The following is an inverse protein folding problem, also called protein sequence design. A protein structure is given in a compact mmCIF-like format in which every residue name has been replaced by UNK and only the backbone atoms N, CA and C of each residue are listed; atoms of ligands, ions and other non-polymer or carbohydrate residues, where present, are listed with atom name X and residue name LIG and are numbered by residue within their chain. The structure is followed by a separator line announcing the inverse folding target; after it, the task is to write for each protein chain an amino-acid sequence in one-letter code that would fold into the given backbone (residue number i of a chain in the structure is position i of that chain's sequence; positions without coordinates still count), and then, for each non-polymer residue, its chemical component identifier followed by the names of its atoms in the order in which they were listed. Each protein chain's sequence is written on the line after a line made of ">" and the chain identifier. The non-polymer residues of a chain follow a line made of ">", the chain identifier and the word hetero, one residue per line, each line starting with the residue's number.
data_IF_728947258763
#
_entry.id   IF_728947258763
#
_cell.length_a   1.000
_cell.length_b   1.000
_cell.length_c   1.000
_cell.angle_alpha   90.00
_cell.angle_beta   90.00
_cell.angle_gamma   90.00
#
_symmetry.space_group_name_H-M   'P 1'
#
loop_
_entity.id
_entity.type
_entity.pdbx_description
1 polymer ?
#
# COMPACT_ATOMS: atom_id res chain seq x y z
N UNK A 1 15.82 -11.35 -13.99
CA UNK A 1 15.39 -11.66 -13.14
C UNK A 1 14.94 -12.78 -12.58
N UNK A 2 14.73 -14.33 -13.16
CA UNK A 2 14.95 -15.61 -12.56
C UNK A 2 16.19 -15.64 -11.22
N UNK A 3 17.30 -15.57 -11.77
CA UNK A 3 18.61 -15.63 -10.42
C UNK A 3 18.07 -14.80 -9.65
N UNK A 4 17.41 -13.69 -9.70
CA UNK A 4 17.50 -12.54 -8.87
C UNK A 4 16.57 -12.64 -7.35
N UNK A 5 15.20 -13.21 -8.11
CA UNK A 5 14.09 -13.49 -7.38
C UNK A 5 14.79 -15.37 -6.76
N UNK A 6 15.28 -15.77 -7.25
CA UNK A 6 15.38 -16.89 -6.44
C UNK A 6 16.56 -16.85 -5.41
N UNK A 7 16.92 -15.45 -5.07
CA UNK A 7 18.04 -15.39 -3.94
C UNK A 7 17.05 -14.54 -2.85
N UNK A 8 16.25 -13.75 -3.68
CA UNK A 8 15.18 -12.85 -2.96
C UNK A 8 14.05 -13.43 -1.85
N UNK A 9 13.82 -15.07 -2.85
CA UNK A 9 12.37 -15.86 -1.98
C UNK A 9 13.62 -16.66 -1.03
N UNK A 10 15.04 -16.79 -1.07
CA UNK A 10 15.15 -17.75 -0.28
C UNK A 10 16.23 -16.37 1.52
N UNK A 11 16.28 -15.76 1.16
CA UNK A 11 16.59 -14.63 1.84
C UNK A 11 15.44 -13.96 2.93
N UNK A 12 14.32 -14.00 1.91
CA UNK A 12 13.24 -13.30 2.85
C UNK A 12 12.51 -14.87 3.20
N UNK A 13 12.15 -15.06 4.11
CA UNK A 13 11.26 -16.47 4.85
C UNK A 13 9.71 -16.33 4.66
N UNK A 14 9.36 -14.90 4.52
CA UNK A 14 7.65 -14.84 4.30
C UNK A 14 6.90 -15.55 3.03
N UNK A 15 5.89 -15.57 3.40
CA UNK A 15 5.58 -16.72 1.68
C UNK A 15 4.73 -15.19 0.65
N UNK A 16 4.96 -14.16 1.23
CA UNK A 16 4.54 -13.10 0.40
C UNK A 16 6.04 -12.61 -0.16
N UNK A 17 5.75 -11.91 -1.59
CA UNK A 17 6.61 -10.95 -1.68
C UNK A 17 5.91 -9.82 -2.98
N UNK A 18 6.36 -8.40 -2.56
CA UNK A 18 5.55 -7.45 -3.13
C UNK A 18 6.54 -6.92 -4.06
N UNK A 19 5.93 -7.43 -5.43
CA UNK A 19 6.37 -7.12 -7.08
C UNK A 19 6.32 -5.90 -7.42
N UNK A 20 5.51 -5.25 -7.04
CA UNK A 20 5.71 -3.51 -7.26
C UNK A 20 4.67 -3.20 -8.52
N UNK A 21 5.12 -3.02 -9.85
CA UNK A 21 4.24 -3.05 -11.24
C UNK A 21 3.69 -1.23 -11.13
N UNK A 22 3.85 -0.69 -10.07
CA UNK A 22 2.90 0.82 -10.41
C UNK A 22 3.73 1.78 -11.40
N UNK A 23 3.22 2.88 -11.72
CA UNK A 23 3.40 4.18 -12.51
C UNK A 23 4.45 3.46 -13.86
N UNK A 24 4.26 2.61 -14.56
CA UNK A 24 5.29 2.07 -15.65
C UNK A 24 4.86 3.35 -16.96
N UNK A 25 5.32 4.47 -17.22
CA UNK A 25 5.16 4.86 -17.97
C UNK A 25 5.78 4.14 -19.58
N UNK A 26 5.49 4.29 -20.51
CA UNK A 26 5.43 3.72 -21.90
C UNK A 26 6.14 4.39 -22.61
N UNK A 27 6.22 6.08 -22.68
CA UNK A 27 7.08 6.95 -23.32
C UNK A 27 8.03 6.43 -23.86
N UNK A 28 8.92 6.09 -23.04
CA UNK A 28 10.64 5.47 -23.75
C UNK A 28 10.31 3.85 -24.38
N UNK A 29 9.74 3.18 -23.98
CA UNK A 29 9.13 1.96 -24.38
C UNK A 29 8.56 2.62 -26.18
N UNK A 30 7.71 3.10 -26.52
CA UNK A 30 7.32 4.09 -27.64
C UNK A 30 8.33 4.47 -28.23
N UNK A 31 9.48 5.19 -27.86
CA UNK A 31 10.73 5.48 -28.76
C UNK A 31 11.78 4.72 -28.91
N UNK A 32 11.43 3.41 -28.49
CA UNK A 32 12.72 2.52 -28.51
C UNK A 32 12.53 1.20 -29.76
N UNK A 33 13.21 1.50 -31.22
CA UNK A 33 12.64 0.96 -32.07
C UNK A 33 12.84 -0.34 -31.82
N UNK A 34 14.12 -1.68 -30.99
CA UNK A 34 13.76 -2.85 -30.97
C UNK A 34 12.81 -3.00 -29.81
N UNK A 35 12.06 -2.25 -29.66
CA UNK A 35 11.10 -2.49 -28.31
C UNK A 35 9.94 -3.08 -29.33
N UNK A 36 9.85 -1.76 -30.21
CA UNK A 36 8.77 -1.53 -31.50
C UNK A 36 8.68 -2.92 -32.31
N UNK A 37 9.59 -3.53 -32.74
CA UNK A 37 10.30 -4.79 -33.68
C UNK A 37 9.58 -5.84 -32.44
N UNK A 38 9.94 -5.99 -31.32
CA UNK A 38 9.64 -6.99 -30.31
C UNK A 38 7.89 -7.15 -30.20
N UNK A 39 7.25 -5.91 -30.00
CA UNK A 39 5.81 -5.76 -30.06
C UNK A 39 5.43 -6.57 -31.73
N UNK A 40 5.79 -6.09 -32.48
CA UNK A 40 5.25 -6.57 -33.60
C UNK A 40 5.30 -8.08 -33.84
N UNK A 41 6.55 -8.74 -33.63
CA UNK A 41 7.04 -10.16 -33.50
C UNK A 41 6.12 -10.67 -32.59
N UNK A 42 5.72 -10.23 -31.25
CA UNK A 42 4.17 -10.73 -30.58
C UNK A 42 3.22 -10.52 -30.63
N UNK A 43 3.03 -9.56 -32.12
CA UNK A 43 1.71 -9.62 -32.26
C UNK A 43 0.91 -8.60 -30.99
N UNK A 44 1.31 -7.56 -30.38
CA UNK A 44 0.77 -6.75 -29.47
C UNK A 44 0.60 -5.17 -29.94
N UNK A 45 0.72 -4.92 -31.49
CA UNK A 45 -0.14 -3.90 -31.99
C UNK A 45 1.04 -2.56 -31.63
N UNK A 46 -0.09 -1.43 -30.95
CA UNK A 46 0.78 -0.33 -30.44
C UNK A 46 0.45 -0.42 -28.51
N UNK A 47 -0.17 -1.28 -28.31
CA UNK A 47 -0.35 -1.49 -26.88
C UNK A 47 0.02 -2.02 -25.87
N UNK A 48 0.82 -0.87 -25.48
CA UNK A 48 1.97 -0.68 -24.21
C UNK A 48 1.64 -1.71 -23.38
N UNK A 49 0.40 -1.75 -22.91
CA UNK A 49 -0.11 -2.66 -21.57
C UNK A 49 -0.22 -4.08 -21.48
N UNK A 50 -0.09 -4.57 -23.17
CA UNK A 50 -0.08 -5.95 -22.92
C UNK A 50 1.55 -6.14 -23.37
N UNK A 51 2.17 -4.84 -23.63
CA UNK A 51 3.97 -5.79 -23.08
C UNK A 51 4.25 -5.71 -21.53
N UNK A 52 3.37 -4.54 -21.06
CA UNK A 52 3.72 -4.16 -19.19
C UNK A 52 3.08 -6.29 -19.05
N UNK A 53 1.66 -6.60 -19.21
CA UNK A 53 1.09 -7.65 -18.83
C UNK A 53 2.07 -8.96 -19.21
N UNK A 54 2.61 -8.74 -20.34
CA UNK A 54 3.64 -9.83 -20.61
C UNK A 54 5.23 -10.01 -19.55
N UNK A 55 5.41 -9.12 -19.58
CA UNK A 55 6.52 -8.51 -18.87
C UNK A 55 6.14 -9.87 -16.76
N UNK A 56 4.82 -8.84 -16.60
CA UNK A 56 4.67 -9.08 -14.74
C UNK A 56 4.47 -10.61 -15.02
N UNK A 57 3.49 -11.20 -16.22
CA UNK A 57 3.26 -12.56 -16.26
C UNK A 57 4.34 -13.40 -16.43
N UNK A 58 5.18 -12.81 -17.15
CA UNK A 58 6.55 -14.06 -16.79
C UNK A 58 7.14 -13.85 -15.49
N UNK A 59 7.17 -12.91 -15.17
CA UNK A 59 7.66 -12.35 -13.54
C UNK A 59 6.79 -13.17 -12.45
N UNK A 60 5.69 -13.34 -12.20
CA UNK A 60 4.34 -14.28 -11.73
C UNK A 60 4.68 -15.48 -11.74
N UNK A 61 4.92 -16.30 -13.18
CA UNK A 61 5.38 -17.55 -12.65
C UNK A 61 6.74 -18.09 -12.87
N UNK A 62 7.79 -16.87 -12.64
CA UNK A 62 8.88 -17.36 -11.87
C UNK A 62 9.16 -17.31 -10.12
N UNK A 63 7.78 -16.38 -9.58
CA UNK A 63 8.24 -16.32 -8.30
C UNK A 63 6.87 -17.63 -8.09
N UNK A 64 6.32 -18.26 -8.86
CA UNK A 64 4.72 -18.80 -8.15
C UNK A 64 6.06 -20.21 -8.35
N UNK A 65 7.00 -20.39 -9.16
CA UNK A 65 7.68 -22.04 -9.28
C UNK A 65 8.65 -21.87 -8.00
N UNK A 66 9.10 -20.93 -6.70
CA UNK A 66 9.80 -20.34 -5.65
C UNK A 66 8.85 -21.12 -4.92
N UNK A 67 7.16 -20.99 -4.62
CA UNK A 67 6.37 -21.36 -3.99
C UNK A 67 6.28 -20.33 -2.92
N UNK A 68 6.49 -18.80 -3.58
CA UNK A 68 6.02 -17.49 -3.26
C UNK A 68 4.71 -16.71 -3.38
N UNK A 69 3.90 -16.61 -3.02
CA UNK A 69 2.66 -15.87 -2.85
C UNK A 69 3.30 -14.47 -3.33
N UNK A 70 2.50 -12.96 -3.61
CA UNK A 70 2.80 -12.37 -4.15
C UNK A 70 1.58 -10.92 -4.28
N UNK A 71 2.13 -10.12 -3.81
CA UNK A 71 1.18 -8.73 -3.84
C UNK A 71 1.68 -7.55 -4.66
N UNK A 72 0.80 -7.37 -5.49
CA UNK A 72 1.06 -5.78 -6.40
C UNK A 72 0.72 -4.79 -6.38
N UNK A 73 0.75 -3.79 -6.70
CA UNK A 73 0.16 -2.31 -6.71
C UNK A 73 -1.33 -2.84 -7.91
N UNK A 74 -1.95 -1.83 -7.81
CA UNK A 74 -3.29 -1.59 -8.34
C UNK A 74 -3.76 -1.90 -9.83
N UNK A 75 -2.21 -1.13 -10.25
CA UNK A 75 -1.87 -0.77 -11.85
C UNK A 75 -2.19 -2.25 -12.59
N UNK A 76 -1.43 -3.07 -12.45
CA UNK A 76 -1.63 -4.70 -12.43
C UNK A 76 -3.09 -5.16 -12.66
N UNK A 77 -3.89 -4.88 -12.03
CA UNK A 77 -5.51 -4.98 -11.98
C UNK A 77 -6.09 -4.02 -12.90
N UNK A 78 -5.72 -2.98 -12.93
CA UNK A 78 -6.04 -1.67 -13.62
C UNK A 78 -6.13 -2.21 -15.46
N UNK A 79 -4.45 -2.52 -15.32
CA UNK A 79 -4.13 -2.66 -16.79
C UNK A 79 -4.49 -4.32 -17.47
N UNK A 80 -5.57 -4.92 -16.79
CA UNK A 80 -6.16 -6.63 -16.72
C UNK A 80 -5.29 -7.24 -17.29
N UNK A 81 -4.07 -7.35 -16.22
CA UNK A 81 -2.78 -7.95 -16.10
C UNK A 81 -3.30 -9.65 -16.03
N UNK A 82 -3.34 -10.68 -16.75
CA UNK A 82 -3.65 -12.00 -16.40
C UNK A 82 -2.65 -12.61 -15.31
N UNK A 83 -3.68 -12.12 -13.92
CA UNK A 83 -3.05 -12.72 -12.16
C UNK A 83 -3.38 -14.15 -11.88
N UNK A 84 -2.70 -14.75 -10.68
CA UNK A 84 -3.34 -15.62 -9.97
C UNK A 84 -4.77 -15.35 -9.45
N UNK A 85 -5.85 -16.35 -9.22
CA UNK A 85 -6.84 -15.84 -8.33
C UNK A 85 -5.95 -15.67 -6.53
N UNK A 86 -5.43 -16.12 -6.05
CA UNK A 86 -4.50 -16.13 -4.99
C UNK A 86 -3.36 -14.71 -4.54
N UNK A 87 -3.67 -14.11 -6.27
CA UNK A 87 -2.66 -12.69 -6.07
C UNK A 87 -3.76 -11.84 -5.08
N UNK A 88 -2.82 -10.83 -4.23
CA UNK A 88 -2.90 -10.29 -3.16
C UNK A 88 -3.12 -8.47 -4.05
N UNK A 89 -3.61 -7.77 -4.09
CA UNK A 89 -3.98 -6.65 -4.74
C UNK A 89 -4.25 -5.35 -3.48
N UNK A 90 -2.75 -4.27 -3.84
CA UNK A 90 -2.89 -3.23 -2.87
C UNK A 90 -3.40 -2.15 -3.87
N UNK A 91 -4.66 -1.13 -3.05
CA UNK A 91 -4.80 0.20 -3.57
C UNK A 91 -4.51 1.10 -3.06
N UNK A 92 -3.82 1.67 -3.70
CA UNK A 92 -2.77 2.85 -2.86
C UNK A 92 -3.14 4.81 -4.17
N UNK A 93 -4.05 4.38 -5.09
CA UNK A 93 -4.48 5.79 -5.70
C UNK A 93 -5.58 6.18 -5.17
N UNK A 94 -5.90 7.45 -5.05
CA UNK A 94 -7.03 8.24 -3.96
C UNK A 94 -8.10 8.03 -5.08
N UNK A 95 -8.02 8.99 -6.12
CA UNK A 95 -9.03 9.33 -7.32
C UNK A 95 -9.01 8.70 -8.54
N UNK A 96 -7.78 8.44 -9.21
CA UNK A 96 -7.61 7.77 -10.41
C UNK A 96 -7.19 6.73 -10.59
N UNK A 97 -7.71 5.86 -11.46
CA UNK A 97 -8.84 6.20 -12.31
C UNK A 97 -10.04 5.90 -12.12
N UNK A 98 -10.21 5.59 -10.75
CA UNK A 98 -11.32 5.81 -9.99
C UNK A 98 -11.15 6.48 -8.41
N UNK A 99 -12.12 6.25 -7.41
CA UNK A 99 -11.75 6.81 -5.85
C UNK A 99 -11.55 4.92 -4.97
N UNK A 100 -10.37 5.46 -4.41
CA UNK A 100 -10.11 4.28 -4.05
C UNK A 100 -10.81 3.56 -3.11
N UNK A 101 -12.68 3.49 -2.86
CA UNK A 101 -13.42 2.88 -2.67
C UNK A 101 -14.22 1.68 -3.49
N UNK A 102 -14.21 2.42 -4.72
CA UNK A 102 -14.86 1.79 -5.77
C UNK A 102 -13.69 1.34 -6.45
N UNK A 103 -12.52 1.66 -6.04
CA UNK A 103 -11.60 0.39 -6.77
C UNK A 103 -11.56 -1.35 -5.61
N UNK A 104 -11.40 -0.73 -4.53
CA UNK A 104 -11.72 -1.78 -3.58
C UNK A 104 -13.17 -2.95 -4.12
N UNK A 105 -14.26 -2.06 -4.45
CA UNK A 105 -15.21 -3.01 -4.67
C UNK A 105 -14.78 -3.32 -5.88
N UNK A 106 -14.07 -2.65 -6.45
CA UNK A 106 -13.93 -4.04 -8.03
C UNK A 106 -13.01 -4.78 -7.96
N UNK A 107 -12.19 -5.00 -7.38
CA UNK A 107 -11.08 -6.02 -6.83
C UNK A 107 -11.80 -6.81 -6.26
N UNK A 108 -12.49 -6.58 -5.36
CA UNK A 108 -13.41 -7.46 -4.39
C UNK A 108 -14.18 -8.84 -4.83
N UNK A 109 -14.69 -7.66 -6.02
CA UNK A 109 -15.93 -8.39 -6.84
C UNK A 109 -15.49 -9.06 -7.99
N UNK A 110 -14.08 -9.02 -8.23
CA UNK A 110 -12.83 -10.23 -9.28
C UNK A 110 -12.80 -10.73 -8.66
N UNK A 111 -12.90 -11.09 -7.38
CA UNK A 111 -12.78 -12.42 -6.23
C UNK A 111 -10.98 -12.27 -5.66
N UNK A 112 -10.35 -10.99 -6.11
CA UNK A 112 -9.10 -10.90 -5.41
C UNK A 112 -9.03 -10.64 -4.18
N UNK A 113 -7.97 -10.76 -2.85
CA UNK A 113 -7.65 -10.61 -2.15
C UNK A 113 -7.32 -8.94 -1.86
N UNK A 114 -7.77 -7.85 -1.14
CA UNK A 114 -7.14 -6.42 -1.01
C UNK A 114 -6.78 -5.98 0.22
N UNK A 115 -5.56 -5.17 0.13
CA UNK A 115 -5.21 -4.23 1.43
C UNK A 115 -5.19 -2.77 0.98
N UNK A 116 -5.19 -2.00 1.63
CA UNK A 116 -5.82 -0.58 1.45
C UNK A 116 -4.85 0.16 2.00
N UNK A 117 -3.60 1.26 1.28
CA UNK A 117 -3.18 1.97 1.65
C UNK A 117 -3.52 3.46 1.02
N UNK A 118 -4.28 3.44 0.11
CA UNK A 118 -4.65 5.49 -0.78
C UNK A 118 -4.34 6.19 0.44
N UNK A 119 -5.38 6.25 1.42
CA UNK A 119 -5.54 7.38 2.39
C UNK A 119 -4.85 7.14 3.75
N UNK A 120 -3.06 6.47 3.76
CA UNK A 120 -2.45 6.65 5.12
C UNK A 120 -1.13 6.75 4.23
N UNK A 121 -0.86 7.94 3.01
CA UNK A 121 0.03 8.45 2.76
C UNK A 121 0.68 9.08 3.93
N UNK A 122 1.44 8.48 4.49
CA UNK A 122 2.11 9.58 5.84
C UNK A 122 3.56 10.15 5.62
N UNK A 123 4.09 10.12 4.19
CA UNK A 123 5.12 10.90 3.60
C UNK A 123 4.09 12.35 3.33
N UNK A 124 2.88 12.65 3.13
CA UNK A 124 1.99 13.48 2.98
C UNK A 124 1.67 14.08 4.13
N UNK A 125 2.24 15.31 4.31
CA UNK A 125 2.01 16.34 5.71
C UNK A 125 1.14 17.17 5.01
N UNK A 126 0.50 17.61 6.00
CA UNK A 126 -0.21 18.98 6.54
C UNK A 126 -0.37 19.71 7.61
N UNK A 127 -0.55 20.83 7.66
CA UNK A 127 -0.19 21.36 8.86
C UNK A 127 -1.81 21.05 9.95
N UNK A 128 -1.30 20.91 11.21
CA UNK A 128 -2.12 20.66 12.09
C UNK A 128 -2.65 18.59 12.39
N UNK A 129 -3.80 18.30 12.82
CA UNK A 129 -3.81 17.14 13.79
C UNK A 129 -4.32 16.02 12.24
N UNK A 130 -3.50 16.11 11.18
CA UNK A 130 -3.63 14.94 10.08
C UNK A 130 -3.60 13.48 10.80
N UNK A 131 -3.68 13.11 11.48
CA UNK A 131 -3.68 11.68 12.26
C UNK A 131 -5.37 11.07 12.00
N UNK A 132 -6.21 12.37 12.20
CA UNK A 132 -7.72 12.42 12.72
C UNK A 132 -8.14 11.50 11.70
N UNK A 133 -7.53 12.20 10.17
CA UNK A 133 -8.01 11.91 8.76
C UNK A 133 -7.71 10.19 8.34
N UNK A 134 -6.34 9.52 8.88
CA UNK A 134 -6.04 8.63 8.86
C UNK A 134 -7.16 7.61 9.85
N UNK A 135 -7.39 7.79 10.73
CA UNK A 135 -8.20 7.50 11.95
C UNK A 135 -9.78 6.95 11.59
N UNK A 136 -10.21 8.33 10.81
CA UNK A 136 -11.48 8.10 10.47
C UNK A 136 -11.68 7.16 9.01
N UNK A 137 -10.78 6.89 8.49
CA UNK A 137 -10.79 5.93 7.45
C UNK A 137 -11.48 4.45 7.73
N UNK A 138 -12.65 4.15 6.54
CA UNK A 138 -13.58 3.30 7.39
C UNK A 138 -13.12 2.30 6.08
N UNK A 139 -12.28 1.39 5.45
CA UNK A 139 -11.94 0.06 5.03
C UNK A 139 -13.52 -0.75 4.14
N UNK A 140 -14.24 -0.93 4.97
CA UNK A 140 -15.58 -1.37 4.32
C UNK A 140 -16.30 -0.65 3.84
N UNK A 141 -15.97 0.50 3.43
CA UNK A 141 -17.13 1.72 3.32
C UNK A 141 -17.26 1.86 2.22
N UNK A 142 -18.07 0.48 1.21
CA UNK A 142 -17.98 0.62 -0.56
C UNK A 142 -19.17 -0.18 -0.63
N UNK A 143 -19.53 -0.66 -1.35
CA UNK A 143 -20.78 -1.33 -1.76
C UNK A 143 -20.52 -2.62 -2.16
N UNK A 144 -20.89 -3.85 -1.23
CA UNK A 144 -20.55 -5.47 -1.54
C UNK A 144 -21.20 -6.21 -0.86
N UNK A 145 -21.30 -7.72 -0.94
CA UNK A 145 -22.07 -8.44 -0.02
C UNK A 145 -20.76 -8.69 1.07
N UNK A 146 -21.07 -9.43 2.27
CA UNK A 146 -20.15 -9.51 3.55
C UNK A 146 -19.38 -10.42 3.13
N UNK A 147 -19.16 -11.63 1.94
CA UNK A 147 -18.25 -12.34 1.48
C UNK A 147 -17.18 -11.60 0.45
N UNK A 148 -17.49 -10.48 -0.15
CA UNK A 148 -16.77 -10.12 -1.13
C UNK A 148 -15.87 -8.88 -0.09
N UNK A 149 -16.44 -8.59 1.09
CA UNK A 149 -15.71 -7.55 1.89
C UNK A 149 -14.93 -8.24 3.09
N UNK A 150 -14.82 -9.67 3.14
CA UNK A 150 -14.09 -10.34 3.53
C UNK A 150 -12.65 -10.93 2.95
N UNK A 151 -12.82 -10.37 1.98
CA UNK A 151 -11.32 -10.15 0.72
C UNK A 151 -10.55 -8.91 1.37
N UNK A 152 -11.34 -8.06 1.66
CA UNK A 152 -10.58 -7.00 2.16
C UNK A 152 -9.72 -7.82 3.48
N UNK A 153 -8.12 -8.38 3.34
CA UNK A 153 -7.33 -8.41 4.77
C UNK A 153 -6.42 -7.59 5.43
N UNK A 154 -6.83 -6.36 5.22
CA UNK A 154 -6.26 -4.93 6.22
C UNK A 154 -5.55 -3.83 5.03
N UNK A 155 -4.31 -3.50 5.64
CA UNK A 155 -3.90 -2.34 4.91
C UNK A 155 -2.63 -2.01 5.35
N UNK A 156 -1.74 -0.97 4.72
CA UNK A 156 -0.79 -0.94 4.97
C UNK A 156 -0.52 0.96 5.33
N UNK A 157 0.19 1.41 5.71
CA UNK A 157 0.37 3.13 6.39
C UNK A 157 2.08 3.15 5.14
N UNK A 158 2.02 3.92 4.77
CA UNK A 158 2.96 4.24 3.54
C UNK A 158 3.99 5.20 4.13
N UNK A 159 5.40 5.34 4.27
CA UNK A 159 6.34 6.48 4.72
C UNK A 159 7.42 6.77 3.34
N UNK A 160 7.15 6.69 2.30
CA UNK A 160 7.26 6.90 1.03
C UNK A 160 8.76 8.24 1.05
N UNK A 161 10.11 8.10 0.51
CA UNK A 161 11.32 8.48 1.37
C UNK A 161 11.92 9.66 0.26
N UNK A 162 11.14 10.87 -0.90
CA UNK A 162 11.33 11.71 -1.40
C UNK A 162 11.64 12.70 -0.37
N UNK A 163 11.13 12.95 1.00
CA UNK A 163 11.41 13.35 1.86
C UNK A 163 12.02 13.22 3.19
N UNK A 164 12.11 12.08 3.56
CA UNK A 164 12.39 11.64 4.30
C UNK A 164 13.37 10.57 4.62
N UNK A 165 14.26 10.86 5.80
CA UNK A 165 15.31 10.07 5.95
C UNK A 165 15.97 10.02 7.52
N UNK A 166 17.03 9.18 7.83
CA UNK A 166 16.91 9.32 9.18
C UNK A 166 17.03 9.97 10.11
N UNK A 167 17.20 11.45 9.76
CA UNK A 167 16.95 12.40 10.29
C UNK A 167 15.41 13.00 10.88
N UNK A 168 14.24 12.73 10.13
CA UNK A 168 13.09 13.17 10.37
C UNK A 168 11.97 11.81 10.26
N UNK A 169 12.75 10.54 10.35
CA UNK A 169 11.81 9.44 10.10
C UNK A 169 11.15 8.97 11.16
N UNK A 170 10.94 9.16 12.17
CA UNK A 170 10.79 8.47 13.63
C UNK A 170 9.77 9.58 14.19
N UNK A 171 9.93 11.06 14.01
CA UNK A 171 8.85 11.81 14.28
C UNK A 171 7.89 12.18 13.05
N UNK A 172 8.22 11.83 11.76
CA UNK A 172 6.97 12.11 10.99
C UNK A 172 6.04 10.45 11.10
N UNK A 173 6.24 9.81 11.21
CA UNK A 173 6.34 8.28 11.80
C UNK A 173 4.84 8.28 12.53
N UNK A 174 5.64 8.63 13.93
CA UNK A 174 4.65 8.69 15.04
C UNK A 174 4.43 9.74 15.45
N UNK A 175 2.95 9.72 16.46
CA UNK A 175 2.62 8.75 16.10
C UNK A 175 1.51 8.91 15.55
N UNK A 176 1.72 9.23 13.99
CA UNK A 176 0.66 9.31 13.56
C UNK A 176 0.53 7.96 13.06
N UNK A 177 1.09 7.05 12.51
CA UNK A 177 0.84 5.62 12.28
C UNK A 177 0.41 4.67 13.03
N UNK A 178 0.24 5.39 14.54
CA UNK A 178 -0.68 4.77 15.42
C UNK A 178 -2.58 5.16 15.67
N UNK A 179 -2.64 5.49 14.53
CA UNK A 179 -3.79 6.05 14.00
C UNK A 179 -4.66 5.09 12.98
N UNK A 180 -3.86 4.47 12.16
CA UNK A 180 -3.82 3.61 11.04
C UNK A 180 -3.63 2.15 12.00
N UNK A 181 -2.97 1.78 12.87
CA UNK A 181 -2.57 0.63 13.82
C UNK A 181 -3.92 0.49 14.52
N UNK A 182 -4.77 1.80 15.15
CA UNK A 182 -6.05 1.33 15.83
C UNK A 182 -6.98 1.06 14.43
N UNK A 183 -6.96 2.10 13.43
CA UNK A 183 -7.99 1.44 12.44
C UNK A 183 -8.04 0.39 11.90
N UNK A 184 -6.66 -0.42 11.88
CA UNK A 184 -6.67 -1.85 11.14
C UNK A 184 -6.92 -3.37 12.13
N UNK A 185 -6.64 -2.85 13.76
CA UNK A 185 -6.83 -3.75 14.38
C UNK A 185 -8.12 -3.72 15.79
N UNK A 186 -8.80 -2.40 15.57
CA UNK A 186 -10.03 -1.98 16.63
C UNK A 186 -11.36 -2.36 15.80
N UNK A 187 -12.24 -2.80 16.95
CA UNK A 187 -13.51 -2.79 16.51
C UNK A 187 -13.82 -2.06 15.62
N UNK A 188 -15.14 -2.08 14.78
CA UNK A 188 -15.76 -1.17 13.09
C UNK A 188 -16.28 0.15 14.65
N UNK A 189 -16.54 0.10 15.23
CA UNK A 189 -17.57 0.95 15.90
C UNK A 189 -16.51 1.48 16.74
N UNK A 190 -15.52 1.81 16.72
CA UNK A 190 -14.22 2.26 18.13
C UNK A 190 -13.56 3.83 17.15
N UNK A 191 -14.79 4.86 16.33
CA UNK A 191 -14.59 5.72 16.22
C UNK A 191 -14.38 7.17 16.62
N UNK A 192 -14.92 7.17 18.17
CA UNK A 192 -14.82 8.06 18.47
C UNK A 192 -13.64 9.09 18.38
N UNK A 193 -13.11 10.21 18.17
CA UNK A 193 -11.89 11.14 17.91
C UNK A 193 -11.30 11.56 19.25
N UNK A 194 -12.63 12.04 19.87
CA UNK A 194 -12.34 12.77 21.00
C UNK A 194 -11.19 11.57 22.32
N UNK A 195 -11.41 10.30 22.38
CA UNK A 195 -11.24 9.23 22.83
C UNK A 195 -10.56 8.68 22.43
N UNK A 196 -9.93 8.58 21.06
CA UNK A 196 -8.55 8.29 20.69
C UNK A 196 -7.65 9.44 20.79
N UNK A 197 -7.83 10.71 20.98
CA UNK A 197 -6.75 11.60 21.06
C UNK A 197 -6.82 11.71 22.64
N UNK A 198 -7.10 11.23 23.35
CA UNK A 198 -7.24 11.03 25.16
C UNK A 198 -5.73 9.89 25.01
N UNK A 199 -6.28 8.93 24.48
CA UNK A 199 -5.04 7.32 24.80
C UNK A 199 -4.07 7.72 23.35
N UNK A 200 -4.38 8.29 22.60
CA UNK A 200 -3.46 8.63 21.41
C UNK A 200 -2.33 9.65 22.10
N UNK A 201 -2.72 10.59 22.86
CA UNK A 201 -1.55 11.47 23.81
C UNK A 201 -0.96 10.61 24.78
N UNK A 202 -1.66 10.27 25.38
CA UNK A 202 -0.94 9.33 26.33
C UNK A 202 -0.24 8.04 26.15
N UNK A 203 -0.44 7.25 25.06
CA UNK A 203 0.65 6.46 24.54
C UNK A 203 1.74 7.44 23.80
N UNK A 204 1.92 8.56 23.41
CA UNK A 204 2.69 9.17 22.88
C UNK A 204 3.68 9.48 23.67
N UNK A 205 2.90 9.79 25.05
CA UNK A 205 4.22 9.85 26.40
C UNK A 205 5.34 8.36 26.47
N UNK A 206 4.35 7.91 26.35
CA UNK A 206 4.80 5.94 26.77
C UNK A 206 5.91 5.77 25.93
N UNK A 207 5.61 6.24 24.31
CA UNK A 207 6.81 6.21 23.48
C UNK A 207 7.99 7.01 23.92
N UNK A 208 7.69 7.98 24.15
CA UNK A 208 9.07 9.11 24.20
C UNK A 208 9.96 8.39 25.88
N UNK A 209 9.03 7.89 26.71
CA UNK A 209 9.21 7.20 27.68
C UNK A 209 10.41 5.95 27.56
N UNK A 210 9.97 5.42 26.37
CA UNK A 210 10.34 4.51 25.55
C UNK A 210 11.73 4.95 25.10
N UNK A 211 12.36 5.97 24.32
CA UNK A 211 12.81 6.37 23.79
C UNK A 211 12.60 6.40 22.34
N UNK A 212 11.49 6.26 22.15
CA UNK A 212 10.85 6.86 20.38
C UNK A 212 10.92 8.65 20.59
N UNK A 213 11.34 8.82 19.14
CA UNK A 213 11.23 10.37 19.02
C UNK A 213 9.60 10.48 18.58
N UNK A 214 8.86 10.40 19.07
CA UNK A 214 7.60 10.67 18.32
C UNK A 214 6.63 12.37 18.69
N UNK A 215 6.50 12.91 17.10
CA UNK A 215 5.94 14.15 17.26
C UNK A 215 4.46 14.47 18.14
N UNK A 216 4.43 15.70 18.64
CA UNK A 216 3.33 15.85 19.86
C UNK A 216 1.73 15.71 18.81
N UNK A 217 1.11 15.77 19.44
CA UNK A 217 -0.40 15.76 18.54
C UNK A 217 -1.43 17.02 18.42
N UNK A 218 -1.20 17.98 19.42
CA UNK A 218 -1.40 19.17 19.84
C UNK A 218 -0.66 19.62 21.03
N UNK A 219 -1.25 20.81 21.70
CA UNK A 219 -0.59 21.89 22.67
C UNK A 219 -0.48 20.52 23.86
N UNK A 220 0.38 20.78 24.83
CA UNK A 220 0.31 19.67 25.66
C UNK A 220 2.02 19.28 26.39
N UNK A 221 2.17 18.38 27.04
CA UNK A 221 3.54 18.22 27.99
C UNK A 221 3.54 16.66 28.13
N UNK A 222 4.49 16.11 27.68
CA UNK A 222 4.40 15.04 28.76
C UNK A 222 5.84 15.06 30.22
N UNK A 223 5.81 14.12 31.32
CA UNK A 223 6.17 14.42 32.25
C UNK A 223 7.79 14.15 32.31
N UNK A 224 8.08 13.29 31.49
CA UNK A 224 9.51 12.82 30.81
C UNK A 224 9.35 13.57 29.52
N UNK A 225 9.96 14.70 28.72
CA UNK A 225 10.32 14.69 27.64
C UNK A 225 11.35 14.33 27.16
N UNK A 226 11.22 14.30 25.70
CA UNK A 226 12.36 13.69 24.71
C UNK A 226 13.44 15.00 24.90
N UNK A 227 15.15 14.41 25.55
CA UNK A 227 16.31 14.75 25.15
C UNK A 227 16.84 14.19 24.06
#
# INVERSE_FOLDING_TARGET
>A
MNTFFLEVSSVFPDFYLHLGGDEVDFACWKSNPDIQDFMKKKGFGNDFKQLESFYIQTLLDIITAYGKGYVVWQEVFDNKVKVQPDTIIQVWREEIPVNYLKELALITEAGFRVLLSAPWYLNRINYGPDWENFYMVEPLSFEGTPEQKALVIGGEACMWGEYVDSTNLVPRLWPRAGAVAERLWSNKVVTNSEFALKRLAHFRCELLRRGVQAQPLNVGYCEQEFE
#
